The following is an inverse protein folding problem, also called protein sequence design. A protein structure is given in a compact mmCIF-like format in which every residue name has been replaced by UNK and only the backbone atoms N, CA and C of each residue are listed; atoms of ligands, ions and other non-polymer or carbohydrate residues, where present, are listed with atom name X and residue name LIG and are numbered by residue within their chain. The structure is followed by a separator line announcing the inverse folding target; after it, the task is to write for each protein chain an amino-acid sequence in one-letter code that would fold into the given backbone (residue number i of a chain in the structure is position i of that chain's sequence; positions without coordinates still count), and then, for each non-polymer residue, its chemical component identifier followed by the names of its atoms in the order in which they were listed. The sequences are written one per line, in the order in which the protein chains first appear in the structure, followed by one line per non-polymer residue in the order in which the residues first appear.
data_IF_878136012473
#
_entry.id   IF_878136012473
#
_cell.length_a   1.000
_cell.length_b   1.000
_cell.length_c   1.000
_cell.angle_alpha   90.00
_cell.angle_beta   90.00
_cell.angle_gamma   90.00
#
_symmetry.space_group_name_H-M   'P 1'
#
loop_
_entity.id
_entity.type
_entity.pdbx_description
1 polymer ?
#
# COMPACT_ATOMS: atom_id res chain seq x y z
N UNK A 1 -21.49 -16.22 29.40
CA UNK A 1 -20.16 -16.44 29.71
C UNK A 1 -19.20 -17.21 28.72
N UNK A 2 -18.60 -16.76 27.68
CA UNK A 2 -17.92 -17.45 26.54
C UNK A 2 -16.61 -18.08 27.24
N UNK A 3 -16.04 -19.32 26.92
CA UNK A 3 -15.21 -19.74 26.90
C UNK A 3 -14.13 -20.17 26.13
N UNK A 4 -12.92 -20.52 25.63
CA UNK A 4 -11.94 -21.08 24.97
C UNK A 4 -12.55 -22.14 24.50
N UNK A 5 -12.79 -22.79 25.27
CA UNK A 5 -13.79 -24.47 24.91
C UNK A 5 -15.24 -23.51 23.70
N UNK A 6 -15.90 -22.72 23.88
CA UNK A 6 -17.07 -22.37 23.19
C UNK A 6 -16.30 -21.66 21.86
N UNK A 7 -15.38 -20.84 22.14
CA UNK A 7 -15.22 -20.37 20.75
C UNK A 7 -14.05 -21.50 19.73
N UNK A 8 -13.74 -22.26 20.39
CA UNK A 8 -12.81 -23.35 19.64
C UNK A 8 -13.85 -24.11 18.60
N UNK A 9 -14.72 -24.71 19.55
CA UNK A 9 -16.47 -25.30 19.04
C UNK A 9 -16.83 -24.27 17.73
N UNK A 10 -16.65 -23.24 17.69
CA UNK A 10 -17.16 -22.58 16.97
C UNK A 10 -16.27 -22.37 15.45
N UNK A 11 -14.76 -21.98 16.32
CA UNK A 11 -14.57 -21.96 14.88
C UNK A 11 -14.01 -23.40 14.12
N UNK A 12 -13.86 -23.83 14.93
CA UNK A 12 -14.21 -26.03 14.17
C UNK A 12 -15.56 -25.88 13.32
N UNK A 13 -16.32 -25.53 13.96
CA UNK A 13 -18.14 -25.54 13.00
C UNK A 13 -18.01 -24.70 12.32
N UNK A 14 -17.16 -23.63 11.65
CA UNK A 14 -17.11 -22.68 10.82
C UNK A 14 -15.95 -23.37 9.70
N UNK A 15 -15.17 -24.12 9.93
CA UNK A 15 -14.16 -24.92 9.45
C UNK A 15 -12.81 -24.15 9.65
N UNK A 16 -13.29 -23.22 10.35
CA UNK A 16 -11.52 -21.77 10.60
C UNK A 16 -10.55 -22.94 11.44
N UNK A 17 -11.12 -23.26 12.20
CA UNK A 17 -10.08 -24.07 12.75
C UNK A 17 -10.02 -26.16 13.14
N UNK A 18 -9.07 -26.52 12.89
CA UNK A 18 -9.07 -27.88 13.02
C UNK A 18 -8.40 -28.40 14.75
N UNK A 19 -9.86 -29.96 14.47
CA UNK A 19 -9.60 -30.19 16.45
C UNK A 19 -8.16 -30.12 16.82
N UNK A 20 -7.26 -30.92 16.13
CA UNK A 20 -5.88 -31.13 16.70
C UNK A 20 -5.61 -29.41 17.32
N UNK A 21 -5.53 -28.70 16.19
CA UNK A 21 -4.84 -27.23 16.74
C UNK A 21 -6.03 -26.61 18.14
N UNK A 22 -7.06 -26.96 18.16
CA UNK A 22 -8.23 -26.64 19.52
C UNK A 22 -7.39 -27.06 20.31
N UNK A 23 -6.74 -28.24 20.50
CA UNK A 23 -6.34 -29.36 21.20
C UNK A 23 -5.08 -28.78 22.07
N UNK A 24 -4.52 -28.47 21.42
CA UNK A 24 -3.07 -28.06 21.65
C UNK A 24 -3.11 -26.74 22.39
N UNK A 25 -3.88 -25.60 21.80
CA UNK A 25 -4.31 -24.47 22.39
C UNK A 25 -5.05 -24.73 24.02
N UNK A 26 -6.29 -25.78 23.90
CA UNK A 26 -6.75 -25.85 24.91
C UNK A 26 -5.78 -26.56 25.99
N UNK A 27 -5.08 -27.35 25.36
CA UNK A 27 -3.65 -27.64 26.98
C UNK A 27 -3.66 -26.64 27.83
N UNK A 28 -3.59 -25.47 27.55
CA UNK A 28 -3.18 -24.69 28.02
C UNK A 28 -4.00 -23.54 28.70
N UNK A 29 -4.74 -22.96 27.87
CA UNK A 29 -5.73 -22.08 27.60
C UNK A 29 -7.29 -22.47 27.52
N UNK A 30 -7.79 -22.95 28.76
CA UNK A 30 -9.87 -22.97 29.37
C UNK A 30 -10.42 -22.41 29.76
N UNK A 31 -9.90 -21.48 30.24
CA UNK A 31 -10.37 -21.08 31.15
C UNK A 31 -11.83 -19.76 30.49
N UNK A 32 -12.81 -19.62 31.65
CA UNK A 32 -13.55 -18.34 31.28
C UNK A 32 -13.20 -17.48 30.44
N UNK A 33 -13.72 -16.75 29.73
CA UNK A 33 -13.31 -15.21 28.84
C UNK A 33 -14.65 -14.44 29.70
N UNK A 34 -13.93 -12.98 30.51
CA UNK A 34 -14.32 -12.65 31.14
C UNK A 34 -14.67 -10.75 30.45
N UNK A 35 -13.81 -10.78 29.11
CA UNK A 35 -13.77 -9.48 28.93
C UNK A 35 -13.91 -10.21 27.06
N UNK A 36 -15.42 -9.53 26.50
CA UNK A 36 -15.05 -8.95 25.34
C UNK A 36 -14.07 -9.42 24.27
N UNK A 37 -12.86 -8.41 24.64
CA UNK A 37 -12.01 -8.15 24.28
C UNK A 37 -10.70 -9.69 23.94
N UNK A 38 -10.67 -10.35 25.25
CA UNK A 38 -10.56 -11.78 25.38
C UNK A 38 -10.55 -12.81 24.11
N UNK A 39 -12.06 -12.75 23.30
CA UNK A 39 -12.45 -13.38 22.84
C UNK A 39 -11.43 -13.19 21.05
N UNK A 40 -11.02 -12.07 21.48
CA UNK A 40 -9.99 -11.34 19.81
C UNK A 40 -8.44 -12.30 20.23
N UNK A 41 -7.72 -12.59 21.27
CA UNK A 41 -7.03 -13.14 22.32
C UNK A 41 -7.06 -14.53 22.23
N UNK A 42 -8.74 -14.93 21.86
CA UNK A 42 -8.59 -16.32 21.66
C UNK A 42 -8.34 -17.04 20.53
N UNK A 43 -8.53 -15.95 19.20
CA UNK A 43 -8.45 -15.87 17.95
C UNK A 43 -7.04 -15.77 17.20
N UNK A 44 -6.46 -15.36 18.22
CA UNK A 44 -4.90 -15.23 17.83
C UNK A 44 -3.94 -16.47 18.45
N UNK A 45 -4.52 -16.89 19.59
CA UNK A 45 -4.26 -18.32 20.26
C UNK A 45 -4.49 -19.25 19.54
N UNK A 46 -5.58 -19.19 18.31
CA UNK A 46 -6.20 -19.91 18.00
C UNK A 46 -5.37 -20.07 16.14
N UNK A 47 -4.78 -19.01 15.80
CA UNK A 47 -3.91 -18.92 14.76
C UNK A 47 -5.07 -18.49 13.83
N UNK A 48 -6.42 -17.90 13.97
CA UNK A 48 -6.93 -17.48 12.84
C UNK A 48 -7.26 -16.43 12.96
N UNK A 49 -6.45 -14.94 14.23
CA UNK A 49 -6.40 -13.79 13.88
C UNK A 49 -5.28 -13.45 14.12
N UNK A 50 -4.93 -12.47 13.88
CA UNK A 50 -3.15 -11.52 14.42
C UNK A 50 -3.55 -9.94 14.27
N UNK A 51 -2.94 -9.64 15.45
CA UNK A 51 -2.55 -7.88 15.08
C UNK A 51 -1.39 -7.62 15.13
N UNK A 52 -1.24 -6.52 14.69
CA UNK A 52 -0.37 -5.76 14.68
C UNK A 52 -0.06 -4.38 15.56
N UNK A 53 0.59 -4.19 16.84
CA UNK A 53 0.48 -3.23 18.24
C UNK A 53 1.75 -2.19 17.41
N UNK A 54 1.75 -0.96 17.72
CA UNK A 54 2.11 -0.19 17.73
C UNK A 54 3.50 0.12 18.31
N UNK A 55 3.44 -0.82 19.61
CA UNK A 55 4.50 -1.33 20.85
C UNK A 55 4.86 -2.37 20.39
N UNK A 56 4.92 -3.21 18.97
CA UNK A 56 5.74 -4.45 18.82
C UNK A 56 6.95 -3.79 18.93
N UNK A 57 7.87 -4.59 19.48
CA UNK A 57 9.09 -4.63 19.32
C UNK A 57 10.05 -5.22 18.52
N UNK A 58 10.81 -4.38 17.87
CA UNK A 58 12.11 -5.47 17.20
C UNK A 58 13.20 -4.77 17.09
N UNK A 59 13.40 -3.97 18.17
CA UNK A 59 14.91 -3.40 18.29
C UNK A 59 15.62 -2.32 17.17
N UNK A 60 16.42 -1.67 17.66
CA UNK A 60 16.53 -0.25 17.01
C UNK A 60 18.25 -0.93 15.30
N UNK A 61 17.95 -0.46 14.45
CA UNK A 61 18.33 -0.34 13.07
C UNK A 61 17.76 -0.99 12.20
N UNK A 62 18.27 -1.66 10.86
CA UNK A 62 17.77 -2.11 9.99
C UNK A 62 17.95 -3.20 9.85
N UNK A 63 18.77 -4.18 10.48
CA UNK A 63 18.64 -5.61 11.06
C UNK A 63 17.58 -6.43 12.09
N UNK A 64 17.44 -5.24 12.60
CA UNK A 64 16.46 -5.99 13.77
C UNK A 64 14.96 -5.26 13.44
N UNK A 65 14.69 -4.27 12.65
CA UNK A 65 13.29 -4.22 12.50
C UNK A 65 13.02 -5.08 10.85
N UNK A 66 14.45 -6.24 9.83
CA UNK A 66 14.34 -7.13 9.11
C UNK A 66 13.89 -8.34 9.39
N UNK A 67 14.59 -8.74 11.35
CA UNK A 67 13.78 -10.12 11.62
C UNK A 67 12.42 -9.61 12.38
N UNK A 68 12.33 -8.64 12.46
CA UNK A 68 10.67 -7.94 13.18
C UNK A 68 9.89 -8.72 12.57
N UNK A 69 10.04 -7.90 11.09
CA UNK A 69 9.08 -8.30 10.09
C UNK A 69 9.29 -9.34 9.61
N UNK A 70 10.15 -10.00 9.19
CA UNK A 70 10.00 -11.52 9.09
C UNK A 70 9.36 -12.44 10.18
N UNK A 71 9.80 -12.37 11.56
CA UNK A 71 8.92 -12.95 12.66
C UNK A 71 7.34 -12.33 12.50
N UNK A 72 6.99 -11.69 12.13
CA UNK A 72 5.41 -10.88 12.10
C UNK A 72 5.13 -11.69 10.85
N UNK A 73 5.77 -11.38 10.13
CA UNK A 73 5.09 -12.25 8.38
C UNK A 73 5.02 -13.93 8.09
N UNK A 74 6.11 -14.45 9.03
CA UNK A 74 5.96 -15.73 9.61
C UNK A 74 4.30 -16.27 10.31
N UNK A 75 4.13 -15.28 11.16
CA UNK A 75 2.94 -15.47 12.31
C UNK A 75 1.61 -15.07 11.62
N UNK A 76 1.54 -14.06 10.90
CA UNK A 76 0.52 -13.92 9.76
C UNK A 76 0.60 -14.97 8.77
N UNK A 77 1.40 -15.18 7.95
CA UNK A 77 0.99 -16.60 7.30
C UNK A 77 0.80 -17.89 7.96
N UNK A 78 0.94 -18.31 9.23
CA UNK A 78 0.73 -19.07 9.73
C UNK A 78 -0.83 -19.08 10.30
N UNK A 79 -1.63 -18.65 10.08
CA UNK A 79 -3.03 -17.87 10.36
C UNK A 79 -3.19 -19.04 9.02
N UNK A 80 -2.61 -18.65 7.82
CA UNK A 80 -3.36 -19.28 6.68
C UNK A 80 -3.38 -20.60 6.34
N UNK A 81 -2.91 -21.44 7.40
CA UNK A 81 -2.29 -22.98 7.39
C UNK A 81 -1.34 -23.55 6.36
N UNK A 82 -0.58 -22.86 5.94
CA UNK A 82 0.35 -22.81 4.90
C UNK A 82 -0.20 -22.76 3.52
N UNK A 83 -1.46 -22.00 3.32
CA UNK A 83 -1.79 -21.35 1.86
C UNK A 83 -0.81 -20.07 1.89
N UNK A 84 -0.36 -19.54 2.37
CA UNK A 84 0.62 -18.85 2.12
C UNK A 84 1.76 -18.81 2.92
N UNK A 85 2.99 -18.94 1.89
CA UNK A 85 4.25 -18.81 2.37
C UNK A 85 5.51 -17.76 1.53
N UNK A 86 6.11 -17.29 3.30
CA UNK A 86 6.83 -16.07 3.00
C UNK A 86 8.31 -16.20 2.96
N UNK A 87 9.14 -15.48 1.62
CA UNK A 87 10.21 -15.85 1.72
C UNK A 87 10.90 -14.45 1.33
N UNK A 88 12.34 -14.18 1.27
CA UNK A 88 13.11 -13.12 0.97
C UNK A 88 12.74 -11.91 1.54
N UNK A 89 12.53 -12.31 2.72
CA UNK A 89 12.56 -10.60 3.45
C UNK A 89 13.66 -9.90 3.56
N UNK A 90 13.69 -8.50 3.29
CA UNK A 90 14.67 -7.76 3.19
C UNK A 90 14.18 -6.12 3.72
N UNK A 91 14.74 -5.82 4.41
CA UNK A 91 14.59 -4.55 4.39
C UNK A 91 15.47 -3.44 3.86
N UNK A 92 14.76 -2.44 3.34
CA UNK A 92 15.82 -1.35 2.65
C UNK A 92 15.96 -0.07 2.39
N UNK A 93 16.82 0.54 2.90
CA UNK A 93 16.74 2.41 3.76
C UNK A 93 17.84 2.76 2.38
N UNK A 94 17.32 3.21 1.31
CA UNK A 94 17.88 3.75 0.22
C UNK A 94 18.51 5.47 -0.06
N UNK A 95 17.46 5.91 1.15
CA UNK A 95 17.73 7.36 0.99
C UNK A 95 17.24 7.60 2.86
N UNK A 96 17.40 8.77 3.72
CA UNK A 96 17.34 9.36 4.52
C UNK A 96 15.25 9.87 4.28
N UNK A 97 14.72 9.17 5.06
CA UNK A 97 12.96 9.17 5.02
C UNK A 97 12.16 8.07 4.42
N UNK A 98 13.09 7.36 3.77
CA UNK A 98 12.31 6.04 3.04
C UNK A 98 13.24 4.84 3.35
N UNK A 99 12.21 3.82 3.49
CA UNK A 99 12.19 2.61 3.68
C UNK A 99 11.74 1.39 2.83
N UNK A 100 11.89 0.75 2.65
CA UNK A 100 10.84 -0.04 1.79
C UNK A 100 11.47 -1.54 2.28
N UNK A 101 10.27 -2.46 2.49
CA UNK A 101 10.33 -3.96 2.94
C UNK A 101 9.91 -4.40 1.53
N UNK A 102 11.01 -5.66 0.94
CA UNK A 102 10.81 -6.32 0.06
C UNK A 102 10.66 -7.96 0.59
N UNK A 103 9.36 -8.51 0.20
CA UNK A 103 9.31 -10.07 0.87
C UNK A 103 8.90 -10.48 -0.59
N UNK A 104 8.48 -12.20 -0.58
CA UNK A 104 8.15 -12.64 -1.87
C UNK A 104 6.76 -13.66 -0.82
N UNK A 105 5.46 -13.34 -1.79
CA UNK A 105 4.97 -14.28 -0.99
C UNK A 105 3.67 -15.69 -2.29
N UNK A 106 3.90 -16.49 -1.61
CA UNK A 106 3.77 -17.63 -2.84
C UNK A 106 4.27 -17.65 -3.93
N UNK A 107 5.17 -17.18 -4.20
CA UNK A 107 6.99 -17.05 -5.07
C UNK A 107 6.41 -15.53 -5.73
N UNK A 108 5.29 -14.67 -5.23
CA UNK A 108 5.15 -13.26 -6.14
C UNK A 108 5.87 -12.50 -4.96
N UNK A 109 6.82 -11.43 -5.73
CA UNK A 109 7.43 -10.16 -4.59
C UNK A 109 6.35 -9.05 -4.77
N UNK A 110 6.21 -8.89 -3.22
CA UNK A 110 5.87 -7.79 -2.42
C UNK A 110 6.48 -6.86 -2.33
N UNK A 111 6.39 -5.38 -2.39
CA UNK A 111 6.92 -4.35 -2.12
C UNK A 111 5.97 -3.42 -0.58
N UNK A 112 6.69 -3.33 0.30
CA UNK A 112 5.68 -2.16 1.12
C UNK A 112 6.71 -0.96 1.62
N UNK A 113 6.31 0.59 1.44
CA UNK A 113 6.66 1.32 2.24
C UNK A 113 6.60 1.19 3.88
N UNK A 114 7.93 1.33 4.34
CA UNK A 114 8.00 1.60 5.75
C UNK A 114 8.41 2.96 6.03
N UNK A 115 7.71 3.58 6.89
CA UNK A 115 8.40 4.65 7.24
C UNK A 115 9.35 4.87 8.41
N UNK A 116 10.72 5.84 7.24
CA UNK A 116 12.14 5.67 7.98
C UNK A 116 12.26 5.38 8.92
N UNK A 117 11.41 6.86 9.89
CA UNK A 117 11.90 7.04 11.14
C UNK A 117 11.38 5.78 12.25
N UNK A 118 11.08 5.00 11.80
CA UNK A 118 10.58 3.58 12.92
C UNK A 118 11.54 3.07 12.93
N UNK A 119 12.63 2.57 11.55
CA UNK A 119 13.84 2.37 12.19
C UNK A 119 14.69 2.42 12.93
N UNK A 120 14.34 3.92 13.23
CA UNK A 120 15.38 4.88 14.49
C UNK A 120 14.53 4.29 15.95
N UNK A 121 13.54 3.74 15.97
CA UNK A 121 13.03 3.50 16.89
C UNK A 121 13.21 1.75 17.63
N UNK A 122 12.53 1.48 18.71
CA UNK A 122 12.57 0.25 18.63
C UNK A 122 10.98 -0.62 18.42
N UNK A 123 10.47 0.24 17.71
CA UNK A 123 8.92 -0.68 17.18
C UNK A 123 8.61 -0.76 15.35
N UNK A 124 8.49 -1.83 15.35
CA UNK A 124 7.52 -2.16 13.79
C UNK A 124 6.37 -0.77 13.47
N UNK A 125 6.67 -0.70 12.07
CA UNK A 125 5.52 0.25 12.14
C UNK A 125 4.54 -0.29 11.06
N UNK A 126 3.36 0.33 11.86
CA UNK A 126 1.52 -0.48 11.76
C UNK A 126 1.38 0.21 10.29
N UNK A 127 2.22 0.91 9.83
CA UNK A 127 1.37 1.22 8.44
C UNK A 127 1.23 0.56 6.97
N UNK A 128 2.38 -0.74 7.38
CA UNK A 128 1.92 -1.63 5.94
C UNK A 128 0.68 -2.36 6.37
N UNK A 129 -0.39 -2.38 7.34
CA UNK A 129 -1.42 -3.03 7.10
C UNK A 129 -2.82 -2.86 5.87
N UNK A 130 -2.76 -1.89 5.58
CA UNK A 130 -3.10 -1.18 4.28
C UNK A 130 -2.92 -2.58 3.22
N UNK A 131 -1.65 -3.07 3.20
CA UNK A 131 -1.38 -3.82 2.40
C UNK A 131 -1.61 -5.62 2.44
N UNK A 132 -2.43 -6.01 3.51
CA UNK A 132 -2.70 -7.49 4.11
C UNK A 132 -3.52 -8.19 2.74
N UNK A 133 -3.75 -7.56 1.74
CA UNK A 133 -4.00 -8.54 1.01
C UNK A 133 -2.87 -9.40 0.40
N UNK A 134 -1.89 -8.77 0.46
CA UNK A 134 -0.53 -9.81 0.01
C UNK A 134 -0.11 -10.70 0.85
N UNK A 135 -1.38 -11.50 1.65
CA UNK A 135 -1.21 -12.30 2.55
C UNK A 135 -2.77 -13.33 2.54
N UNK A 136 -3.17 -12.76 1.35
CA UNK A 136 -4.66 -13.56 1.10
C UNK A 136 -4.43 -14.74 0.39
N UNK A 137 -4.48 -15.86 0.47
CA UNK A 137 -4.36 -17.18 0.33
C UNK A 137 -4.68 -17.21 -1.23
N UNK A 138 -5.43 -16.51 -1.82
CA UNK A 138 -5.81 -16.35 -3.35
C UNK A 138 -6.54 -17.61 -4.17
N UNK A 139 -6.41 -17.81 -5.41
CA UNK A 139 -6.83 -18.94 -5.93
C UNK A 139 -8.45 -19.17 -5.83
N UNK A 140 -8.46 -20.45 -4.96
CA UNK A 140 -9.89 -21.17 -4.76
C UNK A 140 -10.53 -20.71 -3.42
N UNK A 141 -9.60 -20.14 -2.48
CA UNK A 141 -9.96 -19.98 -0.92
C UNK A 141 -10.51 -18.78 -0.66
N UNK A 142 -11.89 -18.78 -0.44
CA UNK A 142 -12.79 -17.47 -0.92
C UNK A 142 -12.17 -16.22 0.22
N UNK A 143 -11.38 -16.49 0.93
CA UNK A 143 -11.31 -16.12 2.83
C UNK A 143 -9.94 -14.84 2.30
N UNK A 144 -10.55 -14.20 3.16
CA UNK A 144 -9.83 -12.30 3.09
C UNK A 144 -9.83 -11.90 4.64
N UNK A 145 -8.47 -10.90 5.05
CA UNK A 145 -8.52 -10.55 6.04
C UNK A 145 -9.53 -9.38 6.17
N UNK A 146 -10.46 -9.48 7.21
CA UNK A 146 -11.43 -8.61 7.77
C UNK A 146 -10.64 -8.27 8.67
N UNK A 147 -10.75 -6.62 9.04
CA UNK A 147 -10.45 -5.85 10.35
C UNK A 147 -11.85 -5.97 11.23
N UNK A 148 -11.12 -6.17 12.63
CA UNK A 148 -12.37 -6.03 13.72
C UNK A 148 -12.26 -4.92 13.95
N UNK A 149 -13.46 -3.75 13.32
CA UNK A 149 -13.44 -2.44 14.14
C UNK A 149 -13.65 -2.13 15.79
N UNK A 150 -12.87 -1.25 15.94
CA UNK A 150 -13.67 -1.09 17.46
C UNK A 150 -13.26 0.37 17.48
N UNK A 151 -14.37 1.17 18.80
CA UNK A 151 -14.49 2.41 18.48
C UNK A 151 -13.32 2.53 19.37
N UNK A 152 -12.20 3.74 19.00
CA UNK A 152 -11.42 4.34 20.08
C UNK A 152 -9.98 3.28 20.04
N UNK A 153 -10.23 2.75 19.89
CA UNK A 153 -8.91 1.18 19.50
C UNK A 153 -7.62 1.84 18.56
N UNK A 154 -6.74 2.30 18.40
CA UNK A 154 -5.75 2.26 17.76
C UNK A 154 -5.13 1.29 17.30
N UNK A 155 -5.43 0.09 17.87
CA UNK A 155 -5.02 -1.28 16.65
C UNK A 155 -5.93 -1.97 16.31
N UNK A 156 -5.71 -2.24 14.99
CA UNK A 156 -6.93 -3.45 14.33
C UNK A 156 -6.17 -4.98 14.26
N UNK A 157 -7.44 -5.95 15.08
CA UNK A 157 -6.86 -7.42 14.80
C UNK A 157 -7.70 -7.35 13.49
N UNK A 158 -7.52 -8.32 12.33
CA UNK A 158 -7.30 -9.36 11.58
C UNK A 158 -7.44 -10.19 11.57
N UNK A 159 -8.84 -10.89 11.29
CA UNK A 159 -9.32 -12.48 11.13
C UNK A 159 -9.50 -12.80 9.51
N UNK A 160 -9.43 -14.06 9.40
CA UNK A 160 -8.88 -14.66 7.99
C UNK A 160 -10.25 -15.14 7.73
N UNK A 161 -11.27 -14.69 6.97
CA UNK A 161 -12.46 -15.06 6.71
C UNK A 161 -12.89 -15.04 5.51
N UNK A 162 -13.92 -15.76 5.57
CA UNK A 162 -14.98 -15.98 4.15
C UNK A 162 -16.37 -15.34 4.74
N UNK A 163 -16.59 -14.46 3.36
CA UNK A 163 -18.43 -13.76 3.18
C UNK A 163 -19.19 -14.52 4.90
N UNK A 164 -19.03 -15.94 4.16
CA UNK A 164 -20.18 -16.60 5.49
C UNK A 164 -19.41 -16.95 6.44
N UNK A 165 -18.31 -16.67 7.05
CA UNK A 165 -17.51 -17.05 8.77
C UNK A 165 -18.08 -15.78 9.11
N UNK A 166 -17.32 -14.64 8.33
CA UNK A 166 -17.72 -13.32 8.78
C UNK A 166 -18.82 -12.93 9.02
N UNK A 167 -19.67 -13.47 8.54
CA UNK A 167 -21.37 -13.44 9.43
C UNK A 167 -21.70 -13.62 10.13
N UNK A 168 -20.90 -14.98 10.42
CA UNK A 168 -21.30 -16.28 11.67
C UNK A 168 -20.46 -15.36 12.55
N UNK A 169 -19.18 -15.58 12.83
CA UNK A 169 -18.54 -14.54 13.74
C UNK A 169 -19.12 -12.91 14.17
N UNK A 170 -19.49 -12.27 13.52
CA UNK A 170 -20.58 -10.56 13.52
C UNK A 170 -21.68 -10.95 14.55
N UNK A 171 -22.14 -12.09 14.45
CA UNK A 171 -23.57 -12.61 14.81
C UNK A 171 -23.42 -13.05 16.37
N UNK A 172 -22.29 -13.90 16.16
CA UNK A 172 -22.41 -14.71 17.66
C UNK A 172 -21.57 -14.08 18.60
N UNK A 173 -20.50 -13.07 18.22
CA UNK A 173 -19.60 -12.29 19.27
C UNK A 173 -19.92 -11.02 19.27
N UNK A 174 -20.87 -10.72 18.58
CA UNK A 174 -21.19 -9.06 18.40
C UNK A 174 -20.14 -8.26 17.60
N UNK A 175 -19.83 -8.74 16.76
CA UNK A 175 -18.61 -8.30 16.42
C UNK A 175 -18.63 -7.36 14.99
N UNK A 176 -18.19 -5.87 14.69
CA UNK A 176 -18.07 -5.52 13.75
C UNK A 176 -16.68 -5.80 13.08
N UNK A 177 -17.04 -6.29 12.25
CA UNK A 177 -16.21 -6.89 11.14
C UNK A 177 -16.26 -6.32 9.62
N UNK A 178 -15.08 -5.63 9.33
CA UNK A 178 -15.22 -4.95 8.24
C UNK A 178 -13.96 -5.34 7.27
N UNK A 179 -14.87 -6.16 6.40
CA UNK A 179 -14.13 -6.53 4.85
C UNK A 179 -14.12 -5.61 3.86
N UNK A 180 -12.84 -6.04 2.96
CA UNK A 180 -12.74 -4.95 1.98
C UNK A 180 -14.11 -4.79 1.39
N UNK A 181 -15.40 -3.86 1.44
CA UNK A 181 -16.16 -3.25 0.69
C UNK A 181 -15.17 -2.77 -0.10
N UNK A 182 -15.19 -3.90 -1.53
CA UNK A 182 -14.99 -3.20 -2.97
C UNK A 182 -15.75 -1.66 -3.18
N UNK A 183 -14.66 -0.97 -2.80
CA UNK A 183 -15.76 0.51 -3.36
C UNK A 183 -15.51 0.20 -4.51
N UNK A 184 -16.97 0.39 -5.39
CA UNK A 184 -16.98 0.55 -6.66
C UNK A 184 -16.06 1.34 -7.38
N UNK A 185 -15.29 0.69 -8.07
CA UNK A 185 -14.15 1.73 -8.73
C UNK A 185 -15.03 2.49 -9.75
N UNK A 186 -14.93 3.95 -9.18
CA UNK A 186 -15.36 5.11 -9.69
C UNK A 186 -14.93 4.77 -11.83
N UNK A 187 -16.21 4.61 -12.14
CA UNK A 187 -16.89 4.40 -13.61
C UNK A 187 -15.33 4.96 -14.36
N UNK A 188 -14.78 4.69 -14.95
CA UNK A 188 -13.21 5.57 -15.87
C UNK A 188 -13.80 6.96 -16.60
N UNK A 189 -13.83 7.68 -16.08
CA UNK A 189 -14.54 9.66 -17.08
C UNK A 189 -14.55 9.26 -18.56
N UNK A 190 -12.85 8.20 -18.83
CA UNK A 190 -12.46 8.15 -20.26
C UNK A 190 -11.34 7.62 -20.30
N UNK A 191 -11.24 6.45 -21.32
CA UNK A 191 -10.03 5.97 -21.50
C UNK A 191 -8.42 6.86 -22.09
N UNK A 192 -7.43 6.41 -21.67
CA UNK A 192 -6.12 7.15 -21.83
C UNK A 192 -6.06 7.78 -23.09
N UNK A 193 -6.39 6.90 -23.93
CA UNK A 193 -6.27 6.72 -25.58
C UNK A 193 -7.62 8.06 -26.15
N UNK A 194 -8.75 7.91 -25.72
CA UNK A 194 -9.60 8.71 -25.85
C UNK A 194 -9.39 9.92 -25.49
N UNK A 195 -8.78 10.63 -24.76
CA UNK A 195 -7.87 11.55 -23.88
C UNK A 195 -6.89 12.36 -24.70
N UNK A 196 -6.46 11.13 -24.93
CA UNK A 196 -4.93 11.62 -25.71
C UNK A 196 -5.53 12.13 -27.28
N UNK A 197 -6.53 11.33 -28.06
CA UNK A 197 -7.00 12.16 -29.19
C UNK A 197 -7.65 13.04 -29.29
N UNK A 198 -8.18 14.24 -27.70
CA UNK A 198 -8.08 15.72 -27.92
C UNK A 198 -7.15 16.28 -27.76
N UNK A 199 -5.86 15.84 -28.55
CA UNK A 199 -5.20 17.25 -28.26
C UNK A 199 -5.64 18.38 -29.03
N UNK A 200 -5.41 19.52 -28.91
CA UNK A 200 -5.97 20.94 -29.53
C UNK A 200 -4.29 21.69 -30.13
N UNK A 201 -4.08 21.44 -31.49
CA UNK A 201 -2.88 22.04 -31.89
C UNK A 201 -2.57 23.49 -31.78
N UNK A 202 -4.06 24.41 -31.74
CA UNK A 202 -3.91 25.50 -31.45
C UNK A 202 -3.63 25.75 -30.23
N UNK A 203 -4.16 24.95 -28.64
CA UNK A 203 -3.34 24.98 -27.34
C UNK A 203 -2.02 24.58 -27.51
N UNK A 204 -1.96 23.74 -28.24
CA UNK A 204 -0.66 23.02 -28.40
C UNK A 204 0.71 24.26 -28.57
N UNK A 205 0.27 25.13 -30.06
CA UNK A 205 1.17 26.18 -30.16
C UNK A 205 0.80 27.34 -29.31
N UNK A 206 0.26 27.27 -28.33
CA UNK A 206 0.06 28.41 -27.29
C UNK A 206 0.89 28.04 -26.12
N UNK A 207 1.87 26.70 -26.14
CA UNK A 207 2.62 26.19 -24.73
C UNK A 207 3.98 26.83 -25.31
N UNK A 208 5.20 26.48 -24.55
CA UNK A 208 6.86 26.64 -25.32
C UNK A 208 7.13 25.62 -25.58
N UNK A 209 8.65 25.35 -26.49
CA UNK A 209 8.82 23.99 -27.14
C UNK A 209 9.47 23.23 -26.03
N UNK A 210 9.32 21.85 -26.13
CA UNK A 210 9.67 21.04 -25.11
C UNK A 210 11.03 20.96 -24.12
N UNK A 211 11.03 20.63 -23.48
CA UNK A 211 12.50 20.78 -22.48
C UNK A 211 12.02 22.42 -21.72
N UNK A 212 11.49 22.69 -21.64
CA UNK A 212 11.02 24.40 -21.54
C UNK A 212 10.02 24.67 -19.91
N UNK A 213 10.69 23.40 -19.21
CA UNK A 213 9.60 23.59 -18.00
C UNK A 213 9.11 24.67 -17.11
N UNK A 214 10.21 25.44 -17.34
CA UNK A 214 10.01 26.75 -16.55
C UNK A 214 9.06 28.04 -17.07
N UNK A 215 9.17 27.75 -18.70
CA UNK A 215 8.86 28.61 -19.31
C UNK A 215 6.98 28.23 -19.73
N UNK A 216 6.78 27.17 -19.39
CA UNK A 216 5.27 26.76 -18.87
C UNK A 216 4.77 27.05 -17.87
N UNK A 217 6.09 27.23 -16.83
CA UNK A 217 5.41 27.57 -15.35
C UNK A 217 4.92 29.08 -15.06
N UNK A 218 5.72 29.92 -16.25
CA UNK A 218 5.38 31.65 -16.21
C UNK A 218 4.53 31.62 -16.84
N UNK A 219 4.20 30.83 -18.19
CA UNK A 219 2.99 30.68 -18.34
C UNK A 219 1.71 30.42 -17.40
N UNK A 220 1.34 29.33 -17.24
CA UNK A 220 0.57 29.36 -16.40
C UNK A 220 0.43 30.13 -14.61
N UNK A 221 1.60 30.61 -14.44
CA UNK A 221 0.94 31.86 -13.30
C UNK A 221 0.77 32.99 -13.60
N UNK A 222 1.03 33.35 -15.09
CA UNK A 222 0.80 34.58 -15.24
C UNK A 222 -0.66 34.61 -16.09
N UNK A 223 -1.29 33.32 -16.36
CA UNK A 223 -2.30 33.23 -16.73
C UNK A 223 -3.65 32.98 -15.55
N UNK A 224 -2.93 32.42 -14.85
CA UNK A 224 -4.27 31.71 -13.35
C UNK A 224 -3.78 32.75 -12.33
N UNK A 225 -4.68 33.66 -11.88
CA UNK A 225 -4.45 34.40 -10.69
C UNK A 225 -4.18 33.67 -9.24
N UNK A 226 -5.17 32.81 -9.04
CA UNK A 226 -5.31 32.05 -8.24
C UNK A 226 -5.79 30.20 -8.36
N UNK A 227 -6.11 29.68 -7.43
CA UNK A 227 -6.75 28.29 -7.71
C UNK A 227 -8.07 28.39 -8.24
N UNK A 228 -9.06 29.61 -7.67
CA UNK A 228 -10.26 29.12 -8.33
C UNK A 228 -10.08 29.46 -9.77
N UNK A 229 -9.46 30.27 -10.47
CA UNK A 229 -9.72 31.01 -11.55
C UNK A 229 -9.03 29.47 -12.57
N UNK A 230 -8.20 28.59 -12.07
CA UNK A 230 -7.46 27.32 -12.69
C UNK A 230 -8.50 26.63 -12.44
N UNK A 231 -9.22 26.00 -11.20
CA UNK A 231 -10.52 24.98 -11.08
C UNK A 231 -11.51 25.27 -12.36
N UNK A 232 -12.36 26.88 -12.27
CA UNK A 232 -12.97 27.12 -13.60
C UNK A 232 -12.35 26.98 -15.03
N UNK A 233 -11.38 26.90 -15.29
CA UNK A 233 -10.70 26.39 -16.03
C UNK A 233 -10.08 25.10 -16.56
N UNK A 234 -10.09 24.02 -15.73
CA UNK A 234 -9.31 22.95 -15.74
C UNK A 234 -9.63 21.63 -16.67
N UNK A 235 -11.13 21.92 -17.24
CA UNK A 235 -11.18 21.46 -18.50
C UNK A 235 -11.53 22.28 -19.91
N UNK A 236 -10.33 23.28 -19.74
CA UNK A 236 -10.07 23.76 -20.89
C UNK A 236 -8.99 23.43 -21.73
N UNK A 237 -9.07 23.73 -23.32
CA UNK A 237 -8.07 22.75 -24.38
C UNK A 237 -6.31 22.78 -23.97
N UNK A 238 -6.46 24.56 -22.80
CA UNK A 238 -5.17 24.77 -22.61
C UNK A 238 -4.76 24.15 -21.37
N UNK A 239 -5.77 24.08 -20.34
CA UNK A 239 -4.95 23.14 -19.52
C UNK A 239 -4.54 21.98 -19.62
N UNK A 240 -5.51 21.01 -20.65
CA UNK A 240 -5.44 19.72 -20.88
C UNK A 240 -4.06 19.86 -21.49
N UNK A 241 -3.97 20.60 -22.73
CA UNK A 241 -2.23 20.89 -23.36
C UNK A 241 -1.60 20.95 -22.07
N UNK A 242 -1.40 21.89 -21.42
CA UNK A 242 -0.61 22.21 -20.37
C UNK A 242 0.22 20.80 -19.42
N UNK A 243 -1.19 19.87 -18.94
CA UNK A 243 -1.35 19.35 -17.98
C UNK A 243 -0.56 18.19 -18.79
N UNK A 244 -0.76 17.82 -20.53
CA UNK A 244 -0.30 16.73 -21.64
C UNK A 244 1.62 17.04 -21.77
N UNK A 245 1.84 18.75 -21.86
CA UNK A 245 3.35 18.36 -21.83
C UNK A 245 3.91 18.23 -20.39
N UNK A 246 3.67 18.45 -19.21
CA UNK A 246 4.21 18.38 -18.47
C UNK A 246 4.63 16.69 -17.93
N UNK A 247 3.09 15.81 -18.50
CA UNK A 247 3.65 14.72 -18.14
C UNK A 247 4.48 13.73 -19.49
N UNK A 248 4.48 14.62 -20.81
CA UNK A 248 5.47 14.40 -21.96
C UNK A 248 6.73 14.63 -21.14
N UNK A 249 7.04 15.59 -20.40
CA UNK A 249 8.22 15.90 -19.54
C UNK A 249 8.51 14.74 -18.56
N UNK A 250 7.36 14.01 -17.84
CA UNK A 250 7.83 13.17 -17.16
C UNK A 250 8.39 11.91 -18.16
N UNK A 251 7.45 11.53 -19.30
CA UNK A 251 7.90 10.25 -19.96
C UNK A 251 9.36 10.48 -20.76
N UNK A 252 9.92 12.28 -21.01
CA UNK A 252 11.06 11.59 -21.27
C UNK A 252 12.15 11.47 -20.13
N UNK A 253 11.85 12.06 -18.78
CA UNK A 253 12.67 11.71 -17.47
C UNK A 253 12.96 10.58 -17.29
N UNK A 254 11.99 9.51 -17.73
CA UNK A 254 11.91 7.76 -17.23
C UNK A 254 11.29 7.15 -17.80
N UNK A 255 11.56 6.00 -18.23
CA UNK A 255 10.54 4.81 -18.32
C UNK A 255 9.05 4.99 -17.82
N UNK A 256 8.06 5.40 -18.38
CA UNK A 256 6.68 5.52 -18.02
C UNK A 256 5.82 5.30 -18.96
N UNK A 257 4.31 5.65 -18.81
CA UNK A 257 3.31 5.65 -20.04
C UNK A 257 2.32 6.24 -19.09
N UNK A 258 1.46 6.54 -19.65
CA UNK A 258 -0.16 7.50 -19.47
C UNK A 258 -1.00 6.06 -18.57
N UNK A 259 -1.68 6.74 -17.43
CA UNK A 259 -2.55 5.65 -17.41
C UNK A 259 -3.85 6.70 -16.06
N UNK A 260 -4.62 5.75 -15.63
CA UNK A 260 -5.54 6.40 -14.83
C UNK A 260 -5.92 5.54 -13.52
N UNK A 261 -4.96 4.37 -13.09
CA UNK A 261 -4.78 3.44 -11.84
C UNK A 261 -4.17 4.47 -10.52
N UNK A 262 -3.73 4.80 -10.84
CA UNK A 262 -3.32 5.94 -9.87
C UNK A 262 -3.85 7.21 -9.35
N UNK A 263 -5.16 7.59 -10.35
CA UNK A 263 -5.93 8.52 -9.62
C UNK A 263 -7.37 8.43 -9.91
N UNK A 264 -8.56 8.73 -9.01
CA UNK A 264 -9.85 8.46 -9.77
C UNK A 264 -10.24 9.57 -11.05
N UNK A 265 -9.66 10.71 -10.64
CA UNK A 265 -10.25 12.02 -11.33
C UNK A 265 -9.27 12.41 -12.73
N UNK A 266 -7.93 11.90 -12.76
CA UNK A 266 -6.86 12.41 -13.47
C UNK A 266 -6.24 11.45 -13.94
N UNK A 267 -5.65 12.19 -15.08
CA UNK A 267 -4.63 11.04 -16.23
C UNK A 267 -3.02 11.21 -15.55
N UNK A 268 -2.80 10.03 -15.27
CA UNK A 268 -1.44 10.38 -14.09
C UNK A 268 0.05 9.37 -15.23
N UNK A 269 1.20 10.23 -15.00
CA UNK A 269 2.39 9.22 -15.67
C UNK A 269 2.89 8.13 -14.63
N UNK A 270 2.66 6.96 -14.94
CA UNK A 270 3.45 5.49 -13.95
C UNK A 270 4.59 5.59 -14.68
N UNK A 271 5.82 4.97 -14.24
CA UNK A 271 6.93 4.08 -14.40
C UNK A 271 6.61 2.65 -14.84
N UNK A 272 7.13 2.32 -15.85
CA UNK A 272 7.06 1.11 -16.23
C UNK A 272 7.81 0.05 -15.51
N UNK A 273 7.53 -1.09 -15.65
CA UNK A 273 8.34 -2.22 -14.48
C UNK A 273 8.44 -1.64 -13.03
N UNK A 274 7.80 -0.83 -12.52
CA UNK A 274 8.30 -0.47 -11.46
C UNK A 274 6.57 -0.52 -10.06
N UNK A 275 7.07 -1.36 -9.22
CA UNK A 275 6.23 -1.59 -8.09
C UNK A 275 5.32 -0.09 -7.57
N UNK A 276 3.92 -0.59 -7.14
CA UNK A 276 3.31 0.86 -6.59
C UNK A 276 3.75 1.57 -5.57
N UNK A 277 4.34 1.23 -4.58
CA UNK A 277 4.93 1.73 -3.74
C UNK A 277 6.07 2.57 -3.63
N UNK A 278 6.72 2.66 -5.42
CA UNK A 278 7.63 3.63 -5.74
C UNK A 278 6.70 4.33 -6.91
N UNK A 279 6.02 4.30 -7.13
CA UNK A 279 5.36 5.16 -7.92
C UNK A 279 5.09 6.58 -7.45
N UNK A 280 5.33 7.58 -8.07
CA UNK A 280 5.55 8.68 -8.06
C UNK A 280 3.68 9.05 -7.82
N UNK A 281 3.24 9.92 -7.22
CA UNK A 281 1.88 10.89 -7.52
C UNK A 281 2.32 11.45 -9.06
N UNK A 282 2.65 10.99 -9.96
CA UNK A 282 3.30 11.87 -11.21
C UNK A 282 1.58 12.43 -11.72
N UNK A 283 1.20 13.19 -11.49
CA UNK A 283 -0.42 14.35 -11.66
C UNK A 283 -0.23 15.51 -11.97
N UNK A 284 -0.27 15.41 -13.82
CA UNK A 284 0.48 16.73 -13.91
C UNK A 284 -0.88 17.66 -13.38
N UNK A 285 -2.00 17.43 -13.67
CA UNK A 285 -3.30 18.32 -13.06
C UNK A 285 -2.94 18.61 -12.06
N UNK A 286 -2.47 17.76 -11.01
CA UNK A 286 -2.45 18.24 -9.47
C UNK A 286 -1.11 19.39 -9.87
N UNK A 287 -0.29 18.96 -9.84
CA UNK A 287 1.06 19.41 -9.97
C UNK A 287 0.99 21.01 -10.82
N UNK A 288 0.15 21.61 -11.75
CA UNK A 288 -0.01 22.39 -12.32
C UNK A 288 -0.84 23.31 -11.06
N UNK A 289 -2.27 22.52 -10.57
CA UNK A 289 -3.32 23.13 -9.51
C UNK A 289 -1.76 23.59 -8.24
N UNK A 290 -1.20 22.95 -7.61
CA UNK A 290 -0.24 22.97 -6.71
C UNK A 290 0.77 24.53 -6.86
N UNK A 291 1.36 24.52 -8.19
CA UNK A 291 1.80 25.40 -8.76
C UNK A 291 1.46 26.95 -8.68
N UNK A 292 -0.13 26.61 -9.11
CA UNK A 292 -0.88 28.26 -9.05
C UNK A 292 -1.41 28.80 -7.56
N UNK A 293 -1.27 27.69 -6.74
CA UNK A 293 -1.58 27.73 -5.09
C UNK A 293 -0.70 28.32 -4.77
N UNK A 294 0.85 27.69 -4.64
CA UNK A 294 1.99 28.37 -3.82
C UNK A 294 2.46 29.26 -4.62
N UNK A 295 2.19 29.41 -5.75
CA UNK A 295 3.37 30.36 -6.87
C UNK A 295 4.61 30.12 -6.50
N UNK A 296 4.97 29.13 -5.97
CA UNK A 296 6.69 28.64 -6.28
C UNK A 296 7.43 29.06 -7.60
N UNK A 297 8.33 29.02 -7.98
CA UNK A 297 9.35 29.28 -8.85
C UNK A 297 10.13 28.20 -8.95
N UNK A 298 9.99 27.20 -10.05
CA UNK A 298 11.02 26.30 -9.74
C UNK A 298 10.20 25.23 -9.81
N UNK A 299 8.48 25.05 -9.71
CA UNK A 299 8.21 24.12 -8.37
C UNK A 299 7.54 22.89 -9.78
N UNK A 300 7.75 23.16 -10.84
CA UNK A 300 7.38 22.19 -12.19
C UNK A 300 8.64 21.44 -12.32
N UNK A 301 10.12 22.05 -12.65
CA UNK A 301 10.97 21.66 -12.48
C UNK A 301 11.64 20.83 -11.43
N UNK A 302 11.34 21.11 -10.59
CA UNK A 302 11.35 19.97 -9.32
C UNK A 302 10.56 18.89 -9.08
N UNK A 303 9.10 19.19 -9.12
CA UNK A 303 8.40 17.46 -9.73
C UNK A 303 9.17 16.78 -11.26
N UNK A 304 9.24 17.70 -12.24
CA UNK A 304 10.00 16.26 -13.09
C UNK A 304 11.32 15.70 -12.53
N UNK A 305 12.62 16.70 -11.51
CA UNK A 305 13.71 16.19 -11.61
C UNK A 305 13.22 15.51 -9.96
N UNK A 306 12.00 15.17 -9.36
CA UNK A 306 11.23 13.93 -8.17
C UNK A 306 11.26 12.92 -8.93
N UNK A 307 9.99 13.19 -9.78
CA UNK A 307 9.91 11.90 -10.74
C UNK A 307 11.22 11.11 -10.98
N UNK A 308 11.68 11.38 -11.59
CA UNK A 308 13.34 10.73 -12.11
C UNK A 308 13.49 10.24 -10.66
N UNK A 309 13.84 10.78 -9.47
CA UNK A 309 14.47 10.51 -8.60
C UNK A 309 13.54 9.32 -7.87
N UNK A 310 12.52 8.97 -7.96
CA UNK A 310 12.02 7.42 -7.64
C UNK A 310 11.94 6.77 -8.53
N UNK A 311 12.55 6.67 -10.02
CA UNK A 311 12.86 5.67 -10.99
C UNK A 311 14.53 5.63 -10.81
N UNK A 312 15.06 6.12 -10.63
CA UNK A 312 16.57 6.22 -10.09
C UNK A 312 16.56 5.53 -8.62
N UNK A 313 15.99 6.01 -7.73
CA UNK A 313 15.84 5.35 -5.93
C UNK A 313 15.03 3.84 -6.40
N UNK A 314 14.05 3.45 -6.86
CA UNK A 314 13.77 2.40 -7.42
C UNK A 314 14.97 1.26 -7.66
N UNK A 315 15.66 1.81 -8.79
CA UNK A 315 16.91 1.12 -9.48
C UNK A 315 17.82 0.91 -7.97
N UNK A 316 18.38 1.89 -7.30
CA UNK A 316 19.63 1.40 -6.32
C UNK A 316 18.54 0.41 -5.02
N UNK A 317 17.17 0.51 -5.11
CA UNK A 317 16.97 -0.49 -4.36
C UNK A 317 16.68 -1.87 -4.80
N UNK A 318 16.69 -2.31 -6.05
CA UNK A 318 16.69 -3.50 -6.86
C UNK A 318 18.05 -3.73 -6.57
N UNK A 319 19.09 -2.90 -6.96
CA UNK A 319 20.10 -3.89 -7.00
C UNK A 319 20.89 -3.78 -5.88
N UNK A 320 20.49 -3.16 -4.56
CA UNK A 320 20.52 -3.28 -3.44
C UNK A 320 19.62 -4.61 -3.06
N UNK A 321 18.88 -4.96 -3.02
CA UNK A 321 17.86 -6.48 -3.40
C UNK A 321 18.90 -7.54 -3.44
N UNK A 322 19.34 -7.18 -4.87
CA UNK A 322 19.48 -8.51 -5.92
C UNK A 322 20.97 -8.96 -4.69
N UNK A 323 22.15 -7.46 -4.03
CA UNK A 323 23.25 -8.00 -4.03
C UNK A 323 23.05 -8.70 -1.94
N UNK A 324 22.01 -8.15 -1.87
CA UNK A 324 21.62 -8.82 -0.45
C UNK A 324 21.27 -10.39 -0.47
N UNK A 325 20.51 -10.89 -1.53
CA UNK A 325 19.81 -11.74 -2.05
C UNK A 325 21.01 -12.92 -2.44
N UNK A 326 21.71 -12.35 -3.39
CA UNK A 326 23.48 -13.10 -3.29
C UNK A 326 23.99 -13.59 -2.39
N UNK A 327 24.30 -12.72 -1.14
CA UNK A 327 25.50 -13.10 -0.11
C UNK A 327 24.57 -13.65 0.61
N UNK A 328 23.22 -14.50 0.41
CA UNK A 328 22.77 -15.43 1.34
C UNK A 328 22.73 -16.70 1.03
N UNK A 329 22.86 -16.78 -0.18
CA UNK A 329 23.15 -17.98 -1.00
C UNK A 329 24.70 -18.66 -0.61
N UNK A 330 25.21 -17.93 -0.03
CA UNK A 330 27.08 -18.21 -0.09
C UNK A 330 27.50 -18.61 1.41
N UNK A 331 26.17 -18.28 2.31
CA UNK A 331 26.45 -18.93 3.98
C UNK A 331 26.37 -20.01 4.50
N UNK A 332 25.36 -20.86 3.42
CA UNK A 332 24.91 -21.85 3.44
C UNK A 332 25.51 -23.22 2.94
N UNK A 333 26.71 -22.54 2.44
CA UNK A 333 27.52 -24.23 1.59
C UNK A 333 29.16 -24.24 2.56
#
# INVERSE_FOLDING_TARGET
MTTYREVAATLIALGMLSPATAEEVLAYQSGPIDDPDEVLWAFEEFRVAFHLDAEQKAGSGIEAHERGYRDWLEYVAGTTRGAVVIEDVVLIRPDPGYAFLHFRTNGRTCWWNIEAEFLDSAYLDAMPLPNISDYEPGGDDPRQFAEIYRDGASTGYHVLVSDEQQRALARTYDLELRGRIAQPEPAPRKSVDAWLAEDSPAARAELPPPGEVDALERLILDRFPDQDAYRAAEDTPFVNAAARYLGEEFLRSAPSHWTTDLHPRWFTVALDDVPREFQPDGCPFRDLWWLVDDRRPGTLRAEVTRFRQYYDRYLRVVAELDRRLAGRDGEDD
#
